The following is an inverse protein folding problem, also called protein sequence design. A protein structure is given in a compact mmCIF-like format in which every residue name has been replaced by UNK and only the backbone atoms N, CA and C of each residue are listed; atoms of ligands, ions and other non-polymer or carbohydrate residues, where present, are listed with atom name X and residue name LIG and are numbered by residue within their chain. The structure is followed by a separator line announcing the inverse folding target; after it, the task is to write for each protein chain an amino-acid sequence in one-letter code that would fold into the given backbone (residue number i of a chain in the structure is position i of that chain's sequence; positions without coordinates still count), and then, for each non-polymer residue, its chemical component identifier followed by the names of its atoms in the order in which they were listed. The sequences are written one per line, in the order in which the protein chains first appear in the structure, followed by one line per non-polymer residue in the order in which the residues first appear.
data_IF_077201614011
#
_entry.id   IF_077201614011
#
_cell.length_a   1.000
_cell.length_b   1.000
_cell.length_c   1.000
_cell.angle_alpha   90.00
_cell.angle_beta   90.00
_cell.angle_gamma   90.00
#
_symmetry.space_group_name_H-M   'P 1'
#
loop_
_entity.id
_entity.type
_entity.pdbx_description
1 polymer ?
#
# COMPACT_ATOMS: atom_id res chain seq x y z
N UNK A 1 -16.26 62.66 97.60
CA UNK A 1 -16.94 63.07 96.66
C UNK A 1 -15.98 62.07 95.27
N UNK A 2 -15.60 61.35 95.46
CA UNK A 2 -16.16 59.83 94.18
C UNK A 2 -15.61 60.15 92.86
N UNK A 3 -14.53 60.00 92.32
CA UNK A 3 -14.46 59.73 90.96
C UNK A 3 -13.64 58.17 90.48
N UNK A 4 -14.73 57.82 89.56
CA UNK A 4 -15.76 57.09 88.68
C UNK A 4 -14.43 56.29 87.98
N UNK A 5 -14.05 54.95 88.38
CA UNK A 5 -13.15 54.27 87.34
C UNK A 5 -14.54 52.74 87.09
N UNK A 6 -13.97 52.58 85.99
CA UNK A 6 -14.26 51.22 85.40
C UNK A 6 -15.60 51.11 84.97
N UNK A 7 -15.96 50.03 83.96
CA UNK A 7 -15.48 48.70 83.18
C UNK A 7 -15.84 48.40 82.09
N UNK A 8 -14.97 47.86 81.91
CA UNK A 8 -14.74 46.74 80.39
C UNK A 8 -16.28 46.67 79.88
N UNK A 9 -16.20 46.46 78.39
CA UNK A 9 -17.07 45.30 77.76
C UNK A 9 -16.13 45.22 76.15
N UNK A 10 -15.33 43.72 76.04
CA UNK A 10 -15.01 43.45 75.04
C UNK A 10 -16.12 42.65 74.05
N UNK A 11 -16.92 42.65 73.27
CA UNK A 11 -17.28 41.65 72.62
C UNK A 11 -16.18 41.15 70.98
N UNK A 12 -16.47 40.03 71.03
CA UNK A 12 -15.98 39.24 70.21
C UNK A 12 -16.27 39.79 68.61
N UNK A 13 -15.95 39.92 67.48
CA UNK A 13 -16.14 39.87 66.14
C UNK A 13 -15.51 39.09 65.66
N UNK A 14 -16.19 38.06 65.22
CA UNK A 14 -15.46 36.63 64.19
C UNK A 14 -15.13 37.68 63.26
N UNK A 15 -13.90 37.24 62.43
CA UNK A 15 -13.32 37.59 60.99
C UNK A 15 -13.52 36.41 60.39
N UNK A 16 -14.54 36.18 59.29
CA UNK A 16 -14.35 35.15 58.17
C UNK A 16 -13.32 36.25 57.67
N UNK A 17 -11.97 35.36 57.26
CA UNK A 17 -10.80 34.89 56.45
C UNK A 17 -10.87 34.83 54.93
N UNK A 18 -11.71 35.92 53.98
CA UNK A 18 -11.22 35.62 52.74
C UNK A 18 -10.07 35.21 52.47
N UNK A 19 -9.49 34.09 52.27
CA UNK A 19 -8.36 33.71 51.40
C UNK A 19 -8.78 33.54 49.84
N UNK A 20 -8.57 35.64 49.37
CA UNK A 20 -8.24 35.39 47.97
C UNK A 20 -6.68 34.48 47.34
N UNK A 21 -7.60 33.45 47.07
CA UNK A 21 -6.00 32.75 46.10
C UNK A 21 -6.38 33.48 44.88
N UNK A 22 -5.17 34.12 44.69
CA UNK A 22 -4.80 34.90 43.51
C UNK A 22 -4.27 33.61 42.33
N UNK A 23 -4.52 32.77 41.44
CA UNK A 23 -3.95 32.23 40.53
C UNK A 23 -3.55 32.97 39.84
N UNK A 24 -2.39 33.44 39.72
CA UNK A 24 -1.90 34.11 38.37
C UNK A 24 -1.35 32.95 37.64
N UNK A 25 -1.95 33.01 36.60
CA UNK A 25 -2.15 32.78 34.67
C UNK A 25 -0.93 33.18 34.73
N UNK A 26 0.42 32.95 34.81
CA UNK A 26 1.49 33.09 34.19
C UNK A 26 1.39 32.23 32.75
N UNK A 27 1.02 33.14 32.00
CA UNK A 27 0.82 32.47 30.61
C UNK A 27 2.78 32.01 30.48
N UNK A 28 2.83 30.87 30.26
CA UNK A 28 3.93 30.03 30.11
C UNK A 28 3.65 30.37 28.53
N UNK A 29 4.18 31.82 28.17
CA UNK A 29 4.87 31.84 26.40
C UNK A 29 5.78 30.59 26.71
N UNK A 30 5.50 29.29 26.19
CA UNK A 30 6.68 28.79 25.33
C UNK A 30 7.42 29.16 24.33
N UNK A 31 8.68 29.88 24.40
CA UNK A 31 9.53 30.55 23.20
C UNK A 31 9.40 29.46 22.42
N UNK A 32 8.76 28.86 21.94
CA UNK A 32 8.88 27.88 20.82
C UNK A 32 10.06 28.37 19.75
N UNK A 33 11.36 27.78 20.05
CA UNK A 33 12.72 27.61 19.34
C UNK A 33 12.56 27.34 17.92
N UNK A 34 11.79 28.03 16.88
CA UNK A 34 11.21 27.68 15.68
C UNK A 34 13.26 27.68 14.94
N UNK A 35 13.90 26.35 14.81
CA UNK A 35 14.82 26.80 13.94
C UNK A 35 14.25 27.04 12.63
N UNK A 36 14.71 27.79 12.23
CA UNK A 36 14.36 28.15 10.44
C UNK A 36 14.41 27.11 9.83
N UNK A 37 14.02 26.93 8.74
CA UNK A 37 13.48 26.20 7.94
C UNK A 37 15.19 26.04 7.27
N UNK A 38 15.61 24.48 7.07
CA UNK A 38 16.77 24.13 6.39
C UNK A 38 17.18 24.80 5.02
N UNK A 39 15.73 25.07 4.13
CA UNK A 39 16.11 25.51 2.33
C UNK A 39 16.58 26.97 2.65
N UNK A 40 16.51 27.40 3.97
CA UNK A 40 16.60 28.87 3.99
C UNK A 40 18.77 28.92 3.53
N UNK A 41 19.09 27.81 3.96
CA UNK A 41 20.93 27.87 3.98
C UNK A 41 20.98 27.99 2.75
N UNK A 42 20.24 27.37 1.43
CA UNK A 42 20.80 27.28 0.25
C UNK A 42 20.70 28.65 -0.43
N UNK A 43 19.89 29.46 -0.21
CA UNK A 43 20.43 31.11 0.14
C UNK A 43 21.72 31.99 0.08
N UNK A 44 22.58 32.21 -0.79
CA UNK A 44 23.60 32.87 -0.53
C UNK A 44 23.88 34.52 -0.26
N UNK A 45 24.29 35.18 -0.03
CA UNK A 45 24.83 36.42 0.07
C UNK A 45 24.80 36.95 -1.21
N UNK A 46 25.69 36.13 -1.97
CA UNK A 46 26.17 36.54 -3.64
C UNK A 46 26.15 35.18 -4.40
N UNK A 47 25.55 35.34 -5.51
CA UNK A 47 25.59 35.01 -6.90
C UNK A 47 26.04 35.29 -7.80
N UNK A 48 27.33 35.31 -8.21
CA UNK A 48 27.58 36.21 -8.85
C UNK A 48 27.79 37.56 -9.27
N UNK A 49 27.42 38.53 -10.04
CA UNK A 49 27.10 39.67 -9.51
C UNK A 49 25.57 39.60 -9.11
N UNK A 50 25.05 38.89 -8.86
CA UNK A 50 23.67 38.91 -7.82
C UNK A 50 24.20 38.93 -6.27
N UNK A 51 23.21 40.05 -5.70
CA UNK A 51 23.31 40.22 -4.24
C UNK A 51 22.36 40.55 -3.63
N UNK A 52 21.55 39.28 -2.73
CA UNK A 52 20.71 38.67 -1.78
C UNK A 52 20.15 40.14 -1.15
N UNK A 53 19.05 40.33 -1.20
CA UNK A 53 17.87 41.27 -0.35
C UNK A 53 17.14 40.81 0.50
N UNK A 54 17.82 40.81 1.72
CA UNK A 54 17.25 40.09 2.98
C UNK A 54 15.90 40.38 3.54
N UNK A 55 15.20 40.01 3.94
CA UNK A 55 15.24 38.66 4.65
C UNK A 55 14.80 37.51 3.35
N UNK A 56 15.87 36.36 3.54
CA UNK A 56 15.05 35.03 3.30
C UNK A 56 13.93 34.20 3.83
N UNK A 57 12.56 34.72 3.17
CA UNK A 57 11.43 34.17 3.55
C UNK A 57 11.29 32.89 3.71
N UNK A 58 11.70 31.61 4.90
CA UNK A 58 11.15 30.71 4.64
C UNK A 58 9.93 30.03 5.23
N UNK A 59 9.82 29.01 5.18
CA UNK A 59 8.13 28.47 5.06
C UNK A 59 7.77 27.17 5.26
N UNK A 60 7.69 26.08 6.44
CA UNK A 60 7.52 24.65 6.43
C UNK A 60 5.62 24.63 5.50
N UNK A 61 5.48 23.69 5.33
CA UNK A 61 3.93 23.11 4.47
C UNK A 61 2.93 24.03 4.91
N UNK A 62 2.74 24.00 6.25
CA UNK A 62 1.36 24.34 6.06
C UNK A 62 1.37 26.16 6.57
N UNK A 63 2.31 26.61 7.00
CA UNK A 63 3.22 28.09 6.92
C UNK A 63 2.82 28.57 5.16
N UNK A 64 3.24 27.71 4.43
CA UNK A 64 3.38 28.25 2.75
C UNK A 64 1.82 28.20 2.56
N UNK A 65 1.21 27.27 2.70
CA UNK A 65 -0.23 27.05 2.76
C UNK A 65 -0.80 28.04 3.08
N UNK A 66 -0.48 28.68 4.34
CA UNK A 66 -1.22 29.89 4.81
C UNK A 66 -0.95 31.18 4.16
N UNK A 67 0.46 31.47 3.79
CA UNK A 67 0.67 32.28 2.61
C UNK A 67 0.52 32.21 1.24
N UNK A 68 0.25 31.40 0.65
CA UNK A 68 -0.56 31.45 -0.68
C UNK A 68 -1.20 29.98 -0.59
N UNK A 69 -3.08 30.16 -0.73
CA UNK A 69 -4.07 29.29 0.39
C UNK A 69 -3.64 28.49 -0.87
N UNK A 70 -3.39 28.45 -2.25
CA UNK A 70 -4.04 28.26 -4.08
C UNK A 70 -3.05 27.08 -3.94
N UNK A 71 -1.72 27.73 -4.26
CA UNK A 71 -0.73 27.52 -4.52
C UNK A 71 0.07 26.37 -3.60
N UNK A 72 -0.14 26.78 -2.39
CA UNK A 72 0.32 26.32 -1.08
C UNK A 72 -0.45 24.74 -0.89
N UNK A 73 -1.63 24.83 -1.18
CA UNK A 73 -2.75 23.81 -1.31
C UNK A 73 -2.28 22.62 -2.40
N UNK A 74 -1.84 22.90 -3.22
CA UNK A 74 -1.45 21.89 -4.53
C UNK A 74 -0.15 21.51 -4.01
N UNK A 75 0.88 22.62 -3.34
CA UNK A 75 2.64 21.83 -3.49
C UNK A 75 2.07 20.94 -1.82
N UNK A 76 1.59 21.24 -1.64
CA UNK A 76 1.11 19.99 -0.16
C UNK A 76 0.81 18.59 -0.63
N UNK A 77 -0.42 18.97 -1.75
CA UNK A 77 -0.55 17.75 -2.34
C UNK A 77 0.72 16.89 -2.90
N UNK A 78 1.40 17.79 -3.76
CA UNK A 78 2.58 17.11 -4.38
C UNK A 78 3.48 16.60 -3.19
N UNK A 79 3.42 17.29 -1.67
CA UNK A 79 4.25 16.81 -0.66
C UNK A 79 5.60 17.64 -0.34
N UNK A 80 5.23 18.70 -0.22
CA UNK A 80 5.90 19.93 0.17
C UNK A 80 6.36 20.03 1.40
N UNK A 81 7.61 20.16 1.95
CA UNK A 81 8.26 19.83 3.25
C UNK A 81 8.33 21.95 3.32
N UNK A 82 8.99 22.13 2.53
CA UNK A 82 9.90 23.84 3.20
C UNK A 82 9.58 24.11 1.70
N UNK A 83 9.66 25.54 2.14
CA UNK A 83 9.26 26.35 0.56
C UNK A 83 10.68 27.64 1.04
N UNK A 84 11.54 28.45 0.38
CA UNK A 84 12.04 29.48 0.80
C UNK A 84 12.05 30.51 -0.69
N UNK A 85 11.60 31.49 -0.35
CA UNK A 85 11.65 32.96 -1.33
C UNK A 85 12.75 33.91 -1.05
N UNK A 86 13.69 34.26 -2.08
CA UNK A 86 14.53 35.43 -1.90
C UNK A 86 14.60 36.44 -3.08
N UNK A 87 14.50 37.65 -3.04
CA UNK A 87 14.72 38.55 -3.89
C UNK A 87 16.10 39.06 -4.10
N UNK A 88 17.00 39.21 -5.31
CA UNK A 88 18.40 39.26 -5.38
C UNK A 88 18.26 40.43 -6.85
N UNK A 89 19.43 41.53 -6.86
CA UNK A 89 19.66 42.48 -7.52
C UNK A 89 21.08 42.65 -8.27
N UNK A 90 21.32 42.82 -8.97
CA UNK A 90 22.84 43.94 -9.63
C UNK A 90 22.89 45.09 -9.60
N UNK A 91 21.70 45.71 -8.85
CA UNK A 91 21.74 47.39 -8.63
C UNK A 91 21.08 47.85 -9.55
N UNK A 92 20.62 47.27 -10.59
CA UNK A 92 19.70 47.56 -11.20
C UNK A 92 18.36 46.80 -11.74
N UNK A 93 18.18 45.50 -11.70
CA UNK A 93 16.95 44.39 -12.26
C UNK A 93 17.26 44.12 -10.57
N UNK A 94 16.33 43.65 -10.70
CA UNK A 94 15.55 42.35 -8.95
C UNK A 94 15.15 41.35 -10.21
N UNK A 95 15.37 39.66 -9.42
CA UNK A 95 14.70 39.01 -9.75
C UNK A 95 14.33 38.14 -9.03
N UNK A 96 13.39 37.60 -8.39
CA UNK A 96 13.03 36.52 -7.58
C UNK A 96 13.27 34.96 -7.21
N UNK A 97 14.12 34.32 -6.51
CA UNK A 97 14.61 33.01 -6.87
C UNK A 97 13.12 32.57 -5.46
N UNK A 98 12.35 31.38 -6.10
CA UNK A 98 11.55 30.76 -5.31
C UNK A 98 12.06 28.95 -5.24
N UNK A 99 12.25 28.45 -4.28
CA UNK A 99 13.03 27.12 -4.16
C UNK A 99 11.66 26.42 -3.35
N UNK A 100 11.03 24.92 -3.38
CA UNK A 100 10.59 24.23 -2.83
C UNK A 100 11.29 23.06 -2.74
N UNK A 101 11.33 22.89 -1.79
CA UNK A 101 11.58 21.15 -1.20
C UNK A 101 10.47 20.34 -0.94
N UNK A 102 10.88 19.05 -2.07
CA UNK A 102 9.70 17.90 -1.49
C UNK A 102 10.01 17.05 -0.82
N UNK A 103 9.29 15.89 -0.73
CA UNK A 103 9.25 14.30 -0.25
C UNK A 103 10.11 13.45 -0.71
N UNK A 104 10.08 13.58 -2.16
CA UNK A 104 11.11 12.87 -3.23
C UNK A 104 11.26 13.96 -4.26
N UNK A 105 11.80 13.15 -5.26
CA UNK A 105 12.38 13.15 -6.55
C UNK A 105 11.34 13.23 -7.11
N UNK A 106 10.12 12.29 -7.31
CA UNK A 106 9.57 11.93 -7.96
C UNK A 106 8.36 13.52 -7.51
N UNK A 107 8.02 14.05 -6.20
CA UNK A 107 7.28 14.92 -5.80
C UNK A 107 7.54 16.11 -6.41
N UNK A 108 8.96 16.32 -6.88
CA UNK A 108 9.83 17.30 -7.42
C UNK A 108 9.80 17.53 -8.86
N UNK A 109 9.87 16.51 -9.05
CA UNK A 109 9.50 16.49 -10.60
C UNK A 109 7.68 16.48 -10.82
N UNK A 110 6.72 16.63 -9.84
CA UNK A 110 5.50 16.44 -9.85
C UNK A 110 4.96 17.74 -9.83
N UNK A 111 5.14 18.44 -8.99
CA UNK A 111 5.24 19.64 -9.15
C UNK A 111 5.78 20.94 -9.95
N UNK A 112 7.10 20.67 -10.04
CA UNK A 112 7.35 20.85 -11.82
C UNK A 112 6.96 21.32 -12.71
N UNK A 113 6.48 19.40 -13.11
CA UNK A 113 5.50 18.94 -14.73
C UNK A 113 3.89 19.81 -14.18
N UNK A 114 3.55 20.18 -13.24
CA UNK A 114 2.47 20.61 -12.96
C UNK A 114 1.90 22.26 -12.90
N UNK A 115 3.33 23.34 -12.74
CA UNK A 115 3.56 24.52 -12.79
C UNK A 115 4.71 24.93 -14.19
N UNK A 116 4.79 23.61 -15.39
CA UNK A 116 5.29 24.60 -16.85
C UNK A 116 4.01 24.59 -17.58
N UNK A 117 4.29 25.83 -17.70
CA UNK A 117 3.70 27.03 -18.94
C UNK A 117 4.14 26.60 -20.58
N UNK A 118 4.72 25.90 -20.76
CA UNK A 118 4.97 25.41 -22.04
C UNK A 118 6.31 26.25 -23.16
N UNK A 119 6.62 26.73 -21.89
CA UNK A 119 8.55 27.62 -22.16
C UNK A 119 9.31 26.72 -23.07
N UNK A 120 10.70 26.98 -23.65
CA UNK A 120 11.40 26.59 -23.99
C UNK A 120 12.75 25.26 -23.38
N UNK A 121 12.89 24.47 -23.62
CA UNK A 121 14.01 23.24 -22.64
C UNK A 121 15.37 24.11 -22.43
N UNK A 122 15.68 23.95 -21.17
CA UNK A 122 16.70 24.63 -21.15
C UNK A 122 17.84 23.58 -20.88
N UNK A 123 19.32 23.01 -21.47
CA UNK A 123 20.18 22.19 -20.89
C UNK A 123 21.15 22.37 -19.55
N UNK A 124 21.51 21.69 -18.83
CA UNK A 124 22.45 22.33 -17.92
C UNK A 124 22.43 22.66 -16.54
N UNK A 125 20.69 22.74 -16.40
CA UNK A 125 20.46 23.22 -15.49
C UNK A 125 19.33 22.42 -14.31
N UNK A 126 20.33 21.83 -13.68
CA UNK A 126 19.26 20.47 -12.65
C UNK A 126 19.07 19.89 -13.32
N UNK A 127 18.36 18.77 -13.47
CA UNK A 127 17.42 17.26 -14.03
C UNK A 127 17.06 18.14 -15.57
N UNK A 128 16.26 19.03 -15.13
CA UNK A 128 15.61 19.35 -16.46
C UNK A 128 14.79 21.37 -16.22
N UNK A 129 15.19 21.88 -17.12
CA UNK A 129 14.67 23.05 -17.12
C UNK A 129 13.73 23.95 -18.29
N UNK A 130 13.19 24.44 -17.75
CA UNK A 130 12.01 25.44 -18.87
C UNK A 130 12.42 26.73 -18.42
N UNK A 131 12.47 27.51 -19.76
CA UNK A 131 12.49 29.16 -19.69
C UNK A 131 11.60 29.92 -20.45
N UNK A 132 10.92 30.68 -19.57
CA UNK A 132 9.75 31.59 -20.38
C UNK A 132 10.31 32.99 -20.54
N UNK A 133 9.82 33.60 -20.96
CA UNK A 133 9.73 35.19 -21.32
C UNK A 133 10.32 36.00 -20.17
N UNK A 134 9.64 35.88 -18.97
CA UNK A 134 10.28 36.27 -17.61
C UNK A 134 10.92 35.17 -16.82
N UNK A 135 10.91 33.95 -17.00
CA UNK A 135 10.68 33.20 -15.45
C UNK A 135 11.56 32.02 -15.94
N UNK A 136 12.30 31.16 -15.59
CA UNK A 136 12.85 29.86 -15.68
C UNK A 136 12.77 28.99 -14.96
N UNK A 137 12.22 28.11 -14.75
CA UNK A 137 11.80 26.74 -13.81
C UNK A 137 12.67 25.98 -13.82
N UNK A 138 12.79 25.29 -13.07
CA UNK A 138 13.83 23.87 -13.10
C UNK A 138 13.49 23.11 -11.98
N UNK A 139 13.90 21.54 -12.21
CA UNK A 139 14.53 20.80 -10.68
C UNK A 139 15.46 20.19 -10.53
N UNK A 140 15.38 19.49 -9.81
CA UNK A 140 16.80 18.54 -9.00
C UNK A 140 16.99 17.93 -7.88
N UNK A 141 16.72 16.46 -7.46
CA UNK A 141 16.65 15.70 -6.96
C UNK A 141 15.21 16.34 -5.86
N UNK A 142 15.13 16.46 -4.65
CA UNK A 142 13.91 16.78 -3.58
C UNK A 142 13.91 18.19 -4.29
N UNK A 143 13.86 18.89 -5.24
CA UNK A 143 13.95 20.57 -4.99
C UNK A 143 12.93 20.73 -6.83
N UNK A 144 12.81 22.07 -6.40
CA UNK A 144 11.97 22.17 -7.36
C UNK A 144 12.24 23.79 -7.11
N UNK A 145 12.62 24.75 -8.34
CA UNK A 145 13.39 25.95 -8.42
C UNK A 145 12.44 26.81 -9.24
N UNK A 146 12.29 28.13 -9.10
CA UNK A 146 11.96 29.20 -10.03
C UNK A 146 12.49 30.35 -10.10
N UNK A 147 13.17 30.59 -10.93
CA UNK A 147 13.55 32.11 -11.10
C UNK A 147 12.13 33.19 -11.75
N UNK A 148 12.49 33.95 -11.52
CA UNK A 148 10.97 35.12 -11.93
C UNK A 148 11.90 36.61 -11.79
N UNK A 149 11.57 37.70 -12.76
CA UNK A 149 12.00 38.91 -13.28
C UNK A 149 10.96 39.53 -12.27
N UNK A 150 11.47 40.28 -11.35
CA UNK A 150 10.05 41.44 -11.09
C UNK A 150 9.98 42.07 -11.59
N UNK A 151 9.04 42.39 -11.79
CA UNK A 151 8.40 43.85 -12.93
C UNK A 151 8.93 45.40 -12.39
N UNK A 152 8.97 45.42 -11.75
CA UNK A 152 9.38 46.62 -10.74
C UNK A 152 10.87 47.39 -11.52
N UNK A 153 11.29 46.83 -12.39
CA UNK A 153 12.82 47.60 -12.63
C UNK A 153 12.16 47.96 -14.25
N UNK A 154 12.89 49.38 -14.38
CA UNK A 154 12.48 49.59 -15.58
C UNK A 154 13.50 49.81 -16.93
N UNK A 155 13.49 48.15 -17.26
CA UNK A 155 14.15 47.14 -17.95
C UNK A 155 13.77 46.11 -18.24
N UNK A 156 13.29 45.41 -19.37
CA UNK A 156 12.33 44.40 -19.75
C UNK A 156 13.18 43.87 -20.49
N UNK A 157 14.76 43.75 -20.30
CA UNK A 157 15.93 43.06 -21.15
C UNK A 157 16.63 42.62 -20.17
N UNK A 158 16.70 41.66 -19.89
CA UNK A 158 17.30 40.22 -18.75
C UNK A 158 17.69 39.28 -19.99
N UNK A 159 18.12 38.93 -20.50
CA UNK A 159 18.15 37.89 -21.46
C UNK A 159 18.23 36.48 -20.79
N UNK A 160 18.27 35.78 -21.70
CA UNK A 160 17.26 34.24 -20.88
C UNK A 160 18.97 33.81 -20.73
N UNK A 161 19.96 34.21 -21.28
CA UNK A 161 21.33 33.37 -20.77
C UNK A 161 21.51 33.92 -19.17
N UNK A 162 21.44 35.34 -18.93
CA UNK A 162 21.91 36.13 -18.03
C UNK A 162 21.17 35.37 -16.60
N UNK A 163 19.61 34.65 -17.46
CA UNK A 163 18.83 34.21 -15.94
C UNK A 163 19.11 32.69 -16.03
N UNK A 164 19.34 32.03 -16.93
CA UNK A 164 20.26 30.77 -16.89
C UNK A 164 20.81 30.31 -16.14
N UNK A 165 21.66 31.33 -16.90
CA UNK A 165 23.02 31.37 -15.52
C UNK A 165 23.50 31.67 -14.10
N UNK A 166 22.19 32.30 -13.81
CA UNK A 166 22.17 32.73 -12.80
C UNK A 166 21.29 31.33 -11.79
N UNK A 167 20.25 30.97 -12.58
CA UNK A 167 19.64 29.61 -12.53
C UNK A 167 20.69 28.23 -13.06
N UNK A 168 21.48 28.22 -13.44
CA UNK A 168 22.64 27.14 -13.06
C UNK A 168 23.17 27.40 -11.88
N UNK A 169 23.85 28.71 -11.66
CA UNK A 169 24.61 28.62 -10.19
C UNK A 169 23.92 28.24 -8.76
N UNK A 170 22.88 28.48 -8.85
CA UNK A 170 21.78 28.26 -7.77
C UNK A 170 21.70 26.54 -7.67
N UNK A 171 21.12 26.30 -8.74
CA UNK A 171 20.82 24.56 -9.28
C UNK A 171 21.95 23.77 -8.83
N UNK A 172 23.32 23.76 -9.42
CA UNK A 172 24.44 23.44 -9.28
C UNK A 172 24.92 23.28 -6.93
N UNK A 173 23.96 24.19 -6.69
CA UNK A 173 24.77 23.79 -5.05
C UNK A 173 23.64 22.56 -4.41
N UNK A 174 22.44 22.65 -4.97
CA UNK A 174 21.74 21.76 -4.52
C UNK A 174 22.02 20.26 -4.58
N UNK A 175 21.52 19.53 -3.41
CA UNK A 175 21.73 18.09 -3.40
C UNK A 175 21.58 17.36 -4.43
N UNK A 176 22.45 16.42 -5.37
CA UNK A 176 22.33 15.78 -6.25
C UNK A 176 21.38 14.22 -5.80
N UNK A 177 20.40 14.56 -6.52
CA UNK A 177 19.14 13.48 -6.21
C UNK A 177 18.89 12.67 -7.75
N UNK A 178 18.75 11.41 -7.76
CA UNK A 178 18.27 11.01 -9.54
C UNK A 178 17.86 11.90 -10.00
N UNK A 179 18.45 11.73 -11.07
CA UNK A 179 18.64 12.34 -12.45
C UNK A 179 17.39 11.97 -13.50
N UNK A 180 16.33 11.21 -13.04
CA UNK A 180 15.18 10.31 -13.89
C UNK A 180 14.29 11.15 -13.98
N UNK A 181 13.44 11.18 -14.91
CA UNK A 181 11.78 11.07 -15.08
C UNK A 181 10.95 10.28 -14.44
N UNK A 182 10.38 10.36 -13.64
CA UNK A 182 9.47 9.26 -12.96
C UNK A 182 8.69 8.00 -14.36
N UNK A 183 8.79 6.67 -13.51
CA UNK A 183 8.89 5.52 -14.42
C UNK A 183 7.60 5.92 -15.23
N UNK A 184 6.27 6.07 -14.21
CA UNK A 184 4.66 6.77 -14.68
C UNK A 184 4.61 7.32 -15.49
N UNK A 185 5.43 8.37 -15.97
CA UNK A 185 5.48 9.04 -17.15
C UNK A 185 6.20 8.71 -18.02
N UNK A 186 7.30 7.65 -18.39
CA UNK A 186 7.58 7.55 -19.17
C UNK A 186 7.00 5.79 -19.77
N UNK A 187 6.04 5.63 -18.94
CA UNK A 187 4.73 4.89 -19.46
C UNK A 187 3.84 5.17 -20.50
N UNK A 188 3.58 6.65 -20.32
CA UNK A 188 2.98 6.89 -21.35
C UNK A 188 3.23 6.93 -22.70
N UNK A 189 2.17 6.53 -23.94
CA UNK A 189 2.87 6.36 -25.06
C UNK A 189 3.95 7.65 -25.96
N UNK A 190 4.90 7.41 -26.74
CA UNK A 190 5.87 8.53 -27.13
C UNK A 190 4.79 8.85 -28.72
N UNK A 191 3.63 8.03 -29.21
CA UNK A 191 3.49 8.12 -30.89
C UNK A 191 1.96 9.33 -30.14
N UNK A 192 2.00 9.98 -30.71
CA UNK A 192 1.06 11.25 -30.87
C UNK A 192 0.84 12.14 -29.58
N UNK A 193 1.89 11.95 -28.99
CA UNK A 193 2.09 12.25 -27.42
C UNK A 193 2.21 14.15 -28.07
N UNK A 194 1.29 14.90 -27.76
CA UNK A 194 2.27 16.74 -27.68
C UNK A 194 3.58 16.85 -26.42
N UNK A 195 4.56 17.12 -27.14
CA UNK A 195 5.84 17.16 -26.71
C UNK A 195 5.47 18.56 -25.51
N UNK A 196 5.80 18.11 -24.09
CA UNK A 196 5.69 18.75 -22.79
C UNK A 196 4.22 19.26 -22.57
N UNK A 197 3.28 18.07 -22.55
CA UNK A 197 2.21 18.30 -22.45
C UNK A 197 2.17 17.01 -21.06
N UNK A 198 2.75 16.63 -21.07
CA UNK A 198 2.92 14.96 -19.56
C UNK A 198 3.14 15.97 -18.69
N UNK A 199 2.14 15.33 -17.74
CA UNK A 199 1.95 16.38 -15.84
C UNK A 199 1.64 15.20 -15.12
N UNK A 200 2.36 14.80 -13.51
CA UNK A 200 2.72 13.88 -12.89
C UNK A 200 1.74 14.46 -12.03
N UNK A 201 0.39 14.07 -11.31
CA UNK A 201 -0.41 13.99 -10.91
C UNK A 201 -0.66 12.90 -9.30
N UNK A 202 -0.51 13.92 -8.44
CA UNK A 202 -0.42 13.59 -7.15
C UNK A 202 -1.55 13.26 -6.18
N UNK A 203 -2.90 14.12 -6.90
CA UNK A 203 -4.08 14.10 -6.08
C UNK A 203 -4.69 14.34 -6.96
N UNK A 204 -6.32 14.65 -6.35
CA UNK A 204 -7.53 15.44 -6.70
C UNK A 204 -7.41 16.57 -7.11
N UNK A 205 -6.62 17.27 -6.34
CA UNK A 205 -6.74 19.15 -6.52
C UNK A 205 -5.78 19.16 -7.81
N UNK A 206 -4.37 18.43 -7.87
CA UNK A 206 -3.60 18.39 -9.23
C UNK A 206 -4.43 18.14 -10.88
N UNK A 207 -5.14 16.89 -10.43
CA UNK A 207 -5.94 16.68 -11.52
C UNK A 207 -7.01 17.75 -12.15
N UNK A 208 -7.67 18.09 -10.57
CA UNK A 208 -8.97 19.17 -11.01
C UNK A 208 -8.47 20.67 -11.82
N UNK A 209 -6.84 20.74 -11.62
CA UNK A 209 -6.32 22.40 -12.22
C UNK A 209 -6.34 21.84 -14.03
N UNK A 210 -6.58 20.55 -14.21
CA UNK A 210 -6.64 20.60 -15.98
C UNK A 210 -7.87 19.99 -16.32
N UNK A 211 -8.60 21.07 -17.17
CA UNK A 211 -9.68 20.74 -17.91
C UNK A 211 -9.71 19.08 -18.57
N UNK A 212 -10.66 18.82 -18.96
CA UNK A 212 -11.21 17.55 -19.27
C UNK A 212 -10.22 16.69 -18.79
N UNK A 213 -10.17 16.01 -17.57
CA UNK A 213 -9.90 14.88 -17.00
C UNK A 213 -11.06 15.03 -15.46
N UNK A 214 -12.09 14.17 -16.18
CA UNK A 214 -13.40 14.56 -14.99
C UNK A 214 -13.13 13.40 -14.20
N UNK A 215 -12.95 13.76 -12.30
CA UNK A 215 -12.72 12.53 -11.54
C UNK A 215 -13.71 13.16 -10.62
N UNK A 216 -15.33 13.05 -11.03
CA UNK A 216 -16.60 12.88 -9.60
C UNK A 216 -16.14 12.32 -8.44
N UNK A 217 -16.34 12.38 -7.79
CA UNK A 217 -16.60 11.77 -6.26
C UNK A 217 -15.39 10.56 -6.03
N UNK A 218 -14.04 11.13 -6.89
CA UNK A 218 -12.93 10.58 -6.86
C UNK A 218 -13.02 9.04 -7.14
N UNK A 219 -13.67 8.93 -8.46
CA UNK A 219 -13.37 7.48 -9.14
C UNK A 219 -12.04 7.09 -9.41
N UNK A 220 -10.68 7.31 -9.52
CA UNK A 220 -9.68 7.08 -9.50
C UNK A 220 -8.76 6.67 -8.22
N UNK A 221 -9.38 7.16 -7.43
CA UNK A 221 -8.74 7.04 -5.51
C UNK A 221 -7.63 7.71 -5.77
N UNK A 222 -7.92 8.95 -6.10
CA UNK A 222 -6.44 9.84 -5.92
C UNK A 222 -6.33 10.51 -4.36
N UNK A 223 -7.03 10.32 -3.94
CA UNK A 223 -7.18 10.87 -2.89
C UNK A 223 -6.20 9.90 -1.44
N UNK A 224 -5.75 9.06 -2.04
CA UNK A 224 -4.84 7.57 -1.55
C UNK A 224 -3.56 7.69 -1.83
N UNK A 225 -2.38 8.04 -0.75
CA UNK A 225 -1.28 8.63 -1.25
C UNK A 225 -0.12 7.17 -1.63
N UNK A 226 -0.98 6.05 -1.98
CA UNK A 226 -0.97 4.86 -2.84
C UNK A 226 -1.23 4.35 -4.40
N UNK A 227 -2.05 5.72 -4.70
CA UNK A 227 -2.33 6.33 -5.91
C UNK A 227 -1.37 7.06 -6.64
N UNK A 228 -0.51 6.55 -7.52
CA UNK A 228 0.01 7.61 -8.46
C UNK A 228 -0.96 8.10 -10.22
N UNK A 229 -1.13 9.03 -10.52
CA UNK A 229 -1.43 9.43 -11.81
C UNK A 229 -0.69 10.16 -12.74
N UNK A 230 -0.72 9.93 -14.07
CA UNK A 230 -0.01 11.25 -15.09
C UNK A 230 -0.90 11.14 -16.32
N UNK A 231 -0.92 12.54 -16.88
CA UNK A 231 -1.56 12.57 -17.87
C UNK A 231 -0.64 13.41 -18.71
N UNK A 232 -1.42 13.32 -20.22
CA UNK A 232 -0.78 13.69 -21.26
C UNK A 232 -1.94 13.96 -22.58
N UNK A 233 -1.73 14.81 -23.31
CA UNK A 233 -2.70 15.36 -24.92
C UNK A 233 -1.95 14.44 -25.57
N UNK A 234 -2.65 13.79 -26.38
CA UNK A 234 -2.37 13.22 -28.02
C UNK A 234 -2.97 13.53 -28.71
N UNK A 235 -2.03 14.28 -30.05
CA UNK A 235 -2.85 14.54 -31.44
C UNK A 235 -1.79 13.91 -32.52
N UNK A 236 -2.74 12.76 -33.24
CA UNK A 236 -2.08 11.92 -34.44
C UNK A 236 -3.24 12.06 -35.84
N UNK A 237 -2.42 13.01 -36.57
CA UNK A 237 -2.97 12.86 -37.59
C UNK A 237 -4.82 14.45 -37.43
N UNK A 238 -6.16 13.81 -37.63
CA UNK A 238 -6.67 14.26 -37.30
C UNK A 238 -8.00 13.81 -35.70
N UNK A 239 -6.88 12.53 -35.22
CA UNK A 239 -7.05 12.11 -33.61
C UNK A 239 -6.60 13.15 -32.34
N UNK A 240 -7.47 13.31 -31.64
CA UNK A 240 -6.92 13.90 -30.62
C UNK A 240 -7.88 12.82 -28.99
N UNK A 241 -6.75 12.92 -28.31
CA UNK A 241 -7.33 12.86 -26.64
C UNK A 241 -6.81 12.77 -25.86
N UNK A 242 -6.83 13.27 -24.65
CA UNK A 242 -6.50 13.60 -22.86
C UNK A 242 -6.46 12.18 -22.22
N UNK A 243 -5.26 11.77 -22.28
CA UNK A 243 -5.01 10.28 -21.95
C UNK A 243 -4.04 10.73 -20.09
N UNK A 244 -5.47 9.55 -19.49
CA UNK A 244 -4.77 9.63 -17.82
C UNK A 244 -4.30 8.82 -17.85
N UNK A 245 -3.11 7.98 -17.12
CA UNK A 245 -3.11 6.87 -16.83
C UNK A 245 -2.75 6.59 -14.88
N UNK A 246 -3.29 6.02 -14.33
CA UNK A 246 -3.14 6.01 -13.01
C UNK A 246 -2.41 4.61 -12.73
N UNK A 247 -1.78 4.55 -11.47
CA UNK A 247 -0.89 3.60 -10.88
C UNK A 247 -1.26 3.28 -9.84
N UNK A 248 -1.60 1.89 -9.57
CA UNK A 248 -2.15 1.49 -8.07
C UNK A 248 -1.26 0.48 -7.90
N UNK A 249 -0.81 0.70 -5.84
CA UNK A 249 0.25 0.24 -5.81
C UNK A 249 -0.32 -1.68 -5.42
N UNK A 250 -1.31 -2.19 -5.85
CA UNK A 250 -1.57 -3.55 -6.13
C UNK A 250 -2.99 -3.00 -6.61
N UNK A 251 -3.21 -4.92 -7.57
CA UNK A 251 -4.22 -4.87 -8.18
C UNK A 251 -5.36 -4.64 -7.89
N UNK A 252 -5.84 -5.25 -6.94
CA UNK A 252 -6.88 -4.94 -5.71
C UNK A 252 -7.68 -3.76 -6.20
N UNK A 253 -6.63 -2.69 -5.82
CA UNK A 253 -7.04 -1.10 -6.20
C UNK A 253 -7.35 -1.00 -7.24
N UNK A 254 -6.70 -1.06 -8.22
CA UNK A 254 -6.81 -1.18 -9.97
C UNK A 254 -8.18 -1.59 -10.02
N UNK A 255 -8.44 -2.84 -9.76
CA UNK A 255 -10.07 -3.72 -9.99
C UNK A 255 -10.56 -2.94 -9.18
N UNK A 256 -10.94 -2.40 -7.78
CA UNK A 256 -11.47 -1.23 -7.32
C UNK A 256 -12.31 0.06 -8.27
N UNK A 257 -10.98 0.86 -8.61
CA UNK A 257 -11.06 1.62 -9.25
C UNK A 257 -11.77 1.06 -10.57
N UNK A 258 -11.25 0.33 -11.98
CA UNK A 258 -12.23 0.04 -12.99
C UNK A 258 -13.23 -0.58 -12.30
N UNK A 259 -13.77 -0.74 -11.35
CA UNK A 259 -15.07 -1.45 -11.12
C UNK A 259 -16.24 0.47 -11.02
N UNK A 260 -15.91 1.31 -10.19
CA UNK A 260 -15.98 2.71 -9.95
C UNK A 260 -16.43 3.15 -11.32
N UNK A 261 -14.93 3.71 -12.32
CA UNK A 261 -15.27 3.83 -13.01
C UNK A 261 -16.11 3.12 -14.60
N UNK A 262 -16.66 1.98 -14.26
CA UNK A 262 -17.08 1.25 -15.07
C UNK A 262 -18.78 1.68 -14.79
N UNK A 263 -19.12 1.62 -13.84
CA UNK A 263 -20.46 2.17 -13.20
C UNK A 263 -20.71 3.20 -13.54
N UNK A 264 -19.81 4.25 -13.14
CA UNK A 264 -20.13 5.71 -13.73
C UNK A 264 -20.11 5.52 -15.21
N UNK A 265 -19.22 5.24 -16.36
CA UNK A 265 -19.36 4.89 -17.78
C UNK A 265 -20.91 4.55 -18.16
N UNK A 266 -21.43 3.39 -17.64
CA UNK A 266 -23.19 3.15 -17.76
C UNK A 266 -24.09 3.89 -17.36
N UNK A 267 -23.77 4.85 -16.47
CA UNK A 267 -24.69 5.79 -16.25
C UNK A 267 -24.93 7.31 -17.33
N UNK A 268 -23.31 7.30 -18.71
CA UNK A 268 -23.25 8.20 -19.32
C UNK A 268 -24.22 8.35 -20.48
N UNK A 269 -24.21 9.21 -20.91
CA UNK A 269 -25.31 9.10 -21.94
C UNK A 269 -24.54 8.82 -23.23
N UNK A 270 -25.00 8.05 -24.18
CA UNK A 270 -24.61 7.09 -25.46
C UNK A 270 -23.12 8.25 -25.97
N UNK A 271 -23.71 9.61 -26.21
CA UNK A 271 -22.65 10.23 -27.37
C UNK A 271 -21.33 10.66 -26.33
N UNK A 272 -21.40 10.29 -24.90
CA UNK A 272 -20.52 11.21 -24.11
C UNK A 272 -19.40 9.55 -23.58
N UNK A 273 -20.13 8.27 -24.04
CA UNK A 273 -19.42 7.05 -24.02
C UNK A 273 -18.87 6.60 -25.05
N UNK A 274 -19.23 7.29 -26.21
CA UNK A 274 -18.44 7.37 -27.78
C UNK A 274 -16.81 8.18 -27.51
N UNK A 275 -16.76 9.16 -26.66
CA UNK A 275 -15.92 9.72 -26.41
C UNK A 275 -14.74 9.53 -25.77
N UNK A 276 -15.08 8.52 -24.92
CA UNK A 276 -14.37 8.34 -23.83
C UNK A 276 -13.81 6.31 -24.22
N UNK A 277 -13.05 6.66 -23.37
CA UNK A 277 -12.05 4.86 -24.02
C UNK A 277 -11.64 4.79 -22.21
N UNK A 278 -12.05 3.43 -21.46
CA UNK A 278 -10.93 3.06 -20.57
C UNK A 278 -10.56 1.25 -20.74
N UNK A 279 -9.44 1.29 -20.11
CA UNK A 279 -8.59 -0.13 -20.01
C UNK A 279 -7.93 -0.23 -18.85
N UNK A 280 -7.90 -1.58 -18.25
CA UNK A 280 -7.46 -1.87 -17.10
C UNK A 280 -6.42 -2.77 -17.58
N UNK A 281 -4.87 -2.74 -17.43
CA UNK A 281 -4.22 -3.25 -17.59
C UNK A 281 -3.04 -3.37 -16.07
N UNK A 282 -2.88 -4.69 -15.80
CA UNK A 282 -2.45 -5.09 -14.45
C UNK A 282 -2.83 -4.18 -13.53
N UNK A 283 -1.94 -3.18 -12.91
CA UNK A 283 -1.92 -2.23 -11.55
C UNK A 283 -1.72 -0.91 -12.53
N UNK A 284 -2.07 -0.52 -13.99
CA UNK A 284 -2.92 0.39 -14.64
C UNK A 284 -4.24 0.31 -14.61
N UNK A 285 -5.09 1.60 -14.27
CA UNK A 285 -5.83 1.97 -15.34
C UNK A 285 -5.68 3.18 -16.55
N UNK A 286 -5.92 2.82 -17.31
CA UNK A 286 -5.85 4.14 -18.67
C UNK A 286 -7.09 4.66 -18.97
N UNK A 287 -7.54 5.54 -18.92
CA UNK A 287 -8.38 6.46 -19.42
C UNK A 287 -8.15 7.65 -20.77
N UNK A 288 -8.67 7.18 -21.45
CA UNK A 288 -9.14 8.52 -22.35
C UNK A 288 -10.08 9.49 -22.75
N UNK A 289 -9.82 10.97 -22.37
CA UNK A 289 -10.53 11.77 -22.73
C UNK A 289 -10.94 12.53 -24.07
N UNK A 290 -12.46 13.22 -24.18
CA UNK A 290 -12.10 13.94 -25.53
C UNK A 290 -11.77 13.26 -26.97
N UNK A 291 -12.26 11.68 -26.89
CA UNK A 291 -11.77 11.03 -27.97
C UNK A 291 -12.17 11.51 -29.10
N UNK A 292 -11.96 12.07 -30.23
CA UNK A 292 -12.06 12.42 -31.43
C UNK A 292 -12.21 11.48 -32.87
N UNK A 293 -11.22 10.12 -32.76
CA UNK A 293 -11.42 9.06 -33.50
C UNK A 293 -10.89 7.58 -32.41
N UNK A 294 -12.11 7.17 -32.30
CA UNK A 294 -11.63 5.60 -31.21
C UNK A 294 -10.53 4.48 -31.69
N UNK A 295 -10.79 4.73 -32.77
CA UNK A 295 -9.99 3.32 -33.38
C UNK A 295 -8.53 3.81 -33.22
N UNK A 296 -7.90 5.44 -33.43
CA UNK A 296 -6.76 5.41 -33.54
C UNK A 296 -6.05 5.43 -32.51
N UNK A 297 -6.77 6.09 -31.73
CA UNK A 297 -6.79 6.16 -29.92
C UNK A 297 -6.91 5.27 -29.08
N UNK A 298 -7.51 4.22 -29.28
CA UNK A 298 -7.49 2.98 -28.83
C UNK A 298 -6.57 2.43 -29.07
N UNK A 299 -5.77 2.49 -30.32
CA UNK A 299 -4.38 1.93 -30.54
C UNK A 299 -3.12 2.82 -29.58
N UNK A 300 -3.23 3.43 -29.51
CA UNK A 300 -2.19 4.02 -28.26
C UNK A 300 -2.13 3.81 -27.05
N UNK A 301 -3.80 3.77 -26.64
CA UNK A 301 -3.99 3.16 -25.31
C UNK A 301 -3.26 1.48 -25.20
N UNK A 302 -3.59 0.49 -26.24
CA UNK A 302 -3.27 -0.34 -26.28
C UNK A 302 -1.35 -0.46 -26.17
N UNK A 303 -0.82 0.53 -26.45
CA UNK A 303 0.47 0.54 -26.78
C UNK A 303 1.04 0.32 -25.05
N UNK A 304 0.19 0.52 -23.93
CA UNK A 304 0.53 0.46 -22.80
C UNK A 304 0.25 -0.85 -21.97
N UNK A 305 1.54 -1.54 -21.96
CA UNK A 305 1.45 -2.93 -21.47
C UNK A 305 2.09 -2.68 -19.72
N UNK A 306 1.90 -3.12 -18.86
CA UNK A 306 2.26 -3.52 -17.32
C UNK A 306 3.36 -4.45 -17.60
N UNK A 307 4.79 -3.63 -17.18
CA UNK A 307 5.71 -4.89 -17.05
C UNK A 307 6.03 -4.86 -15.99
N UNK A 308 5.63 -5.95 -15.22
CA UNK A 308 6.01 -5.86 -13.72
C UNK A 308 7.27 -6.31 -13.51
N UNK A 309 8.39 -4.75 -13.38
CA UNK A 309 9.68 -4.92 -12.95
C UNK A 309 9.83 -5.48 -11.13
N UNK A 310 9.82 -6.72 -11.48
CA UNK A 310 10.23 -7.76 -9.62
C UNK A 310 11.46 -7.01 -9.62
N UNK A 311 11.77 -5.64 -8.74
CA UNK A 311 13.24 -5.50 -8.19
C UNK A 311 13.39 -6.27 -6.87
N UNK A 312 14.01 -6.91 -6.79
CA UNK A 312 14.71 -7.69 -5.89
C UNK A 312 15.34 -6.79 -4.61
N UNK A 313 14.66 -6.22 -3.71
CA UNK A 313 15.55 -4.70 -2.94
C UNK A 313 16.51 -5.69 -2.26
N UNK A 314 17.26 -6.28 -2.16
CA UNK A 314 18.17 -6.89 -1.65
C UNK A 314 19.92 -6.76 -2.31
N UNK A 315 20.21 -5.28 -1.69
CA UNK A 315 21.46 -4.92 -2.50
C UNK A 315 22.45 -5.14 -1.38
N UNK A 316 21.98 -5.54 0.04
CA UNK A 316 23.01 -6.24 0.82
C UNK A 316 22.18 -7.71 1.16
N UNK A 317 22.84 -8.60 1.29
CA UNK A 317 22.35 -10.25 1.37
C UNK A 317 21.00 -10.36 2.56
N UNK A 318 19.83 -10.08 1.77
CA UNK A 318 18.56 -10.43 3.03
C UNK A 318 19.81 -11.85 3.35
N UNK A 319 20.11 -11.46 4.73
CA UNK A 319 19.95 -12.70 5.81
C UNK A 319 19.05 -12.68 5.97
N UNK A 320 17.77 -13.27 5.26
CA UNK A 320 16.77 -14.17 5.83
C UNK A 320 16.86 -14.38 7.02
N UNK A 321 16.35 -13.02 7.89
CA UNK A 321 15.84 -14.32 9.25
C UNK A 321 14.79 -15.51 8.43
N UNK A 322 15.59 -16.43 8.88
CA UNK A 322 14.73 -17.26 8.33
C UNK A 322 13.11 -17.72 8.50
N UNK A 323 12.72 -16.60 7.87
CA UNK A 323 10.95 -16.63 8.47
C UNK A 323 10.67 -18.12 7.30
N UNK A 324 10.89 -18.99 7.81
CA UNK A 324 9.86 -19.66 7.21
C UNK A 324 9.64 -20.30 6.37
N UNK A 325 10.15 -19.93 4.79
CA UNK A 325 9.86 -20.73 3.52
C UNK A 325 11.98 -20.82 3.65
N UNK A 326 12.81 -21.45 4.29
CA UNK A 326 14.21 -22.35 3.87
C UNK A 326 12.83 -23.52 2.53
N UNK A 327 13.81 -23.47 1.45
CA UNK A 327 12.97 -24.92 0.63
C UNK A 327 12.74 -26.04 1.35
N UNK A 328 11.56 -25.99 1.78
CA UNK A 328 11.15 -27.18 2.35
C UNK A 328 11.18 -28.26 1.12
N UNK A 329 12.53 -29.20 1.19
CA UNK A 329 11.97 -30.08 -0.16
C UNK A 329 11.21 -30.81 0.16
N UNK A 330 9.97 -30.26 -0.69
CA UNK A 330 8.62 -30.77 -0.69
C UNK A 330 8.71 -32.86 -0.82
N UNK A 331 10.23 -32.90 -1.87
CA UNK A 331 9.88 -34.19 -2.02
C UNK A 331 11.00 -34.75 -0.66
N UNK A 332 11.79 -34.43 -0.21
CA UNK A 332 12.21 -34.88 0.91
C UNK A 332 11.61 -34.88 2.26
N UNK A 333 10.58 -34.08 2.40
CA UNK A 333 9.41 -34.24 3.16
C UNK A 333 8.27 -35.07 2.90
N UNK A 334 7.80 -34.99 1.95
CA UNK A 334 7.12 -36.43 1.77
C UNK A 334 7.32 -37.61 1.61
N UNK A 335 8.75 -37.87 1.20
CA UNK A 335 9.25 -38.93 1.31
C UNK A 335 9.65 -39.75 2.56
N UNK A 336 9.67 -38.57 3.58
CA UNK A 336 10.00 -39.14 5.36
C UNK A 336 8.81 -39.36 5.58
N UNK A 337 7.59 -38.54 5.28
CA UNK A 337 6.31 -38.80 5.62
C UNK A 337 5.28 -40.25 5.37
N UNK A 338 5.90 -40.80 4.36
CA UNK A 338 5.53 -42.39 3.41
C UNK A 338 6.73 -43.33 4.11
N UNK A 339 7.68 -43.17 4.59
CA UNK A 339 8.64 -43.90 4.95
C UNK A 339 8.22 -44.08 6.46
N UNK A 340 7.50 -43.05 7.36
CA UNK A 340 7.18 -42.91 8.84
C UNK A 340 5.49 -43.81 8.54
N UNK A 341 4.63 -43.54 7.86
CA UNK A 341 3.79 -44.08 7.46
C UNK A 341 3.83 -45.92 7.20
N UNK A 342 4.78 -46.08 6.45
CA UNK A 342 5.35 -46.96 6.05
C UNK A 342 5.85 -48.11 7.56
N UNK A 343 6.77 -47.73 8.37
CA UNK A 343 7.34 -48.24 9.83
C UNK A 343 5.87 -48.14 10.79
N UNK A 344 4.88 -47.69 10.85
CA UNK A 344 3.86 -47.57 11.49
C UNK A 344 3.22 -48.69 11.20
N UNK A 345 2.67 -49.04 9.44
CA UNK A 345 2.12 -49.90 9.18
C UNK A 345 3.16 -51.55 9.62
N UNK A 346 4.46 -51.74 9.47
CA UNK A 346 4.97 -52.58 10.14
C UNK A 346 5.02 -52.65 11.31
N UNK A 347 5.26 -51.74 12.55
CA UNK A 347 4.57 -52.34 13.76
C UNK A 347 3.37 -52.66 13.88
N UNK A 348 2.26 -51.92 13.44
CA UNK A 348 0.88 -52.69 13.48
C UNK A 348 0.54 -53.91 13.33
N UNK A 349 1.24 -54.71 11.80
CA UNK A 349 1.18 -55.63 11.30
C UNK A 349 1.80 -56.46 12.27
N UNK A 350 3.22 -56.17 13.00
CA UNK A 350 3.80 -57.01 14.10
C UNK A 350 3.20 -57.03 15.42
N UNK A 351 2.64 -55.88 15.97
CA UNK A 351 1.67 -56.29 17.41
C UNK A 351 0.86 -57.00 17.19
N UNK A 352 -0.10 -56.80 15.97
CA UNK A 352 -0.93 -57.45 15.63
C UNK A 352 -1.07 -59.31 15.39
N UNK A 353 0.32 -59.80 14.73
CA UNK A 353 0.70 -60.69 14.61
C UNK A 353 0.74 -61.34 16.30
N UNK A 354 2.01 -60.73 16.97
CA UNK A 354 2.75 -60.83 18.64
C UNK A 354 0.98 -61.06 19.25
N UNK A 355 0.18 -59.82 19.12
CA UNK A 355 -1.21 -60.27 20.64
C UNK A 355 -2.19 -61.36 19.91
N UNK A 356 -2.43 -61.61 18.54
CA UNK A 356 -2.22 -63.10 18.09
C UNK A 356 -2.30 -64.62 18.41
N UNK A 357 -0.74 -64.76 17.78
CA UNK A 357 -0.08 -65.49 18.79
C UNK A 357 -0.04 -66.00 20.07
N UNK A 358 0.26 -64.81 20.98
CA UNK A 358 -0.35 -65.18 22.16
C UNK A 358 -1.52 -65.21 22.51
N UNK A 359 -2.79 -64.38 21.71
CA UNK A 359 -3.74 -65.11 22.07
C UNK A 359 -4.02 -66.52 21.80
N UNK A 360 -3.55 -67.02 20.80
CA UNK A 360 -3.53 -68.68 20.55
C UNK A 360 -3.03 -69.78 21.14
N UNK A 361 -1.89 -69.23 21.76
CA UNK A 361 -0.93 -70.27 22.63
C UNK A 361 -1.84 -69.59 24.23
N UNK A 362 -2.07 -68.86 24.74
CA UNK A 362 -2.81 -68.42 26.09
C UNK A 362 -4.49 -69.70 25.75
N UNK A 363 -5.09 -69.38 24.56
CA UNK A 363 -5.91 -70.33 24.00
C UNK A 363 -5.88 -71.52 24.21
N UNK A 364 -4.78 -72.13 23.53
CA UNK A 364 -4.42 -73.64 23.53
C UNK A 364 -4.08 -74.35 24.88
N UNK A 365 -2.99 -73.24 25.71
CA UNK A 365 -2.76 -73.67 27.09
C UNK A 365 -4.23 -73.52 27.75
N UNK A 366 -5.10 -72.92 27.86
CA UNK A 366 -6.27 -72.97 28.47
C UNK A 366 -7.21 -74.20 27.40
N UNK A 367 -7.25 -74.63 26.96
CA UNK A 367 -7.60 -75.99 26.51
C UNK A 367 -7.11 -76.80 26.74
N UNK A 368 -6.03 -77.02 26.81
CA UNK A 368 -5.11 -78.19 27.85
C UNK A 368 -5.71 -78.21 29.07
N UNK A 369 -6.14 -77.33 29.86
CA UNK A 369 -6.66 -77.64 31.09
C UNK A 369 -8.11 -78.58 31.33
N UNK A 370 -8.57 -78.36 30.35
CA UNK A 370 -10.17 -79.10 30.02
C UNK A 370 -9.58 -80.10 29.72
N UNK A 371 -9.91 -81.34 30.71
CA UNK A 371 -9.64 -82.61 29.97
C UNK A 371 -10.60 -83.11 29.10
N UNK A 372 -9.71 -83.08 27.78
CA UNK A 372 -10.56 -83.78 26.64
C UNK A 372 -10.51 -85.03 27.02
N UNK A 373 -12.11 -85.45 27.50
CA UNK A 373 -12.63 -87.20 27.52
C UNK A 373 -12.29 -87.68 25.93
N UNK A 374 -11.41 -88.66 25.57
CA UNK A 374 -11.73 -89.43 24.22
C UNK A 374 -12.84 -89.83 24.06
N UNK A 375 -14.12 -89.74 25.20
CA UNK A 375 -15.68 -89.89 24.63
C UNK A 375 -16.03 -88.39 23.84
N UNK A 376 -16.12 -88.40 22.62
CA UNK A 376 -16.10 -87.13 22.15
C UNK A 376 -17.33 -86.61 22.36
N UNK A 377 -17.56 -85.39 22.91
CA UNK A 377 -18.60 -84.41 22.76
C UNK A 377 -20.04 -84.57 23.01
N UNK A 378 -20.28 -85.71 23.72
CA UNK A 378 -21.75 -86.16 23.96
C UNK A 378 -22.20 -85.17 24.94
N UNK A 379 -23.18 -83.93 24.69
CA UNK A 379 -23.68 -83.12 25.56
C UNK A 379 -24.50 -83.97 26.58
N UNK A 380 -24.27 -84.54 27.56
CA UNK A 380 -25.23 -84.85 28.69
C UNK A 380 -26.28 -84.49 29.42
N UNK A 381 -27.68 -84.14 28.07
CA UNK A 381 -28.85 -84.36 28.17
C UNK A 381 -29.46 -85.11 29.83
N UNK A 382 -29.83 -83.92 30.36
CA UNK A 382 -30.22 -83.97 32.12
C UNK A 382 -31.50 -84.28 31.95
N UNK A 383 -32.24 -85.93 31.72
CA UNK A 383 -33.10 -86.00 31.73
C UNK A 383 -34.23 -86.87 32.29
N UNK A 384 -32.77 -86.52 33.87
CA UNK A 384 -33.26 -86.81 35.75
C UNK A 384 -34.56 -86.09 35.87
N UNK A 385 -35.89 -85.43 35.66
CA UNK A 385 -36.76 -84.91 35.22
C UNK A 385 -37.89 -85.29 34.87
N UNK A 386 -37.86 -85.68 33.40
CA UNK A 386 -38.80 -86.07 32.85
C UNK A 386 -39.28 -87.64 32.69
N UNK A 387 -40.06 -87.88 33.35
CA UNK A 387 -40.51 -89.34 33.78
C UNK A 387 -41.86 -88.89 32.85
N UNK A 388 -41.99 -90.10 31.39
CA UNK A 388 -42.90 -90.01 30.74
C UNK A 388 -44.10 -91.18 31.40
N UNK A 389 -45.04 -90.97 31.48
CA UNK A 389 -46.05 -92.12 32.28
C UNK A 389 -46.16 -93.01 30.73
N UNK A 390 -46.40 -94.50 31.10
CA UNK A 390 -47.15 -95.90 30.23
C UNK A 390 -46.73 -96.18 29.22
N UNK A 391 -46.83 -97.32 28.42
CA UNK A 391 -48.26 -98.04 29.40
C UNK A 391 -48.48 -99.50 29.65
N UNK A 392 -49.78 -99.81 29.71
CA UNK A 392 -50.19 -101.24 29.62
C UNK A 392 -50.01 -102.34 29.75
N UNK A 393 -49.17 -103.16 30.47
CA UNK A 393 -48.97 -104.85 30.04
C UNK A 393 -50.24 -105.65 29.34
N UNK A 394 -50.09 -105.74 28.01
CA UNK A 394 -50.42 -106.74 27.29
C UNK A 394 -50.01 -106.91 25.73
N UNK A 395 -49.12 -107.41 25.18
CA UNK A 395 -48.71 -108.32 24.00
C UNK A 395 -47.28 -108.24 23.89
N UNK A 396 -47.36 -109.94 24.84
CA UNK A 396 -46.19 -111.14 23.98
C UNK A 396 -45.98 -111.01 22.38
N UNK A 397 -44.75 -110.86 21.59
CA UNK A 397 -44.75 -110.76 20.77
C UNK A 397 -43.81 -112.26 20.38
N UNK A 398 -43.73 -113.23 19.58
CA UNK A 398 -43.47 -114.41 19.75
C UNK A 398 -42.19 -114.38 18.90
N UNK A 399 -41.41 -115.71 19.37
CA UNK A 399 -40.02 -116.16 19.58
C UNK A 399 -39.33 -116.30 17.87
N UNK A 400 -39.10 -115.76 16.67
CA UNK A 400 -38.52 -115.98 15.86
C UNK A 400 -38.03 -114.51 15.02
N UNK A 401 -37.59 -113.66 16.10
CA UNK A 401 -36.29 -112.79 15.55
C UNK A 401 -34.88 -112.81 16.05
N UNK A 402 -34.72 -113.99 16.59
CA UNK A 402 -33.36 -113.93 16.67
C UNK A 402 -32.51 -114.42 14.87
N UNK A 403 -32.13 -114.00 14.74
CA UNK A 403 -31.38 -114.17 13.24
C UNK A 403 -30.11 -115.01 12.93
N UNK A 404 -30.50 -116.43 13.69
CA UNK A 404 -29.69 -117.46 13.00
C UNK A 404 -30.22 -117.42 11.12
N UNK A 405 -29.00 -117.40 10.81
CA UNK A 405 -29.29 -117.98 9.27
C UNK A 405 -29.55 -119.35 9.19
N UNK A 406 -30.19 -119.52 7.90
CA UNK A 406 -30.80 -121.15 7.69
C UNK A 406 -29.52 -121.63 6.95
N UNK A 407 -29.41 -123.27 7.26
CA UNK A 407 -28.49 -124.03 6.58
C UNK A 407 -29.00 -124.54 5.82
N UNK A 408 -27.27 -125.03 4.60
CA UNK A 408 -28.16 -125.13 3.03
C UNK A 408 -28.53 -126.42 2.86
N UNK A 409 -29.03 -126.89 2.04
CA UNK A 409 -30.02 -127.92 1.37
C UNK A 409 -30.58 -129.17 2.80
#
# INVERSE_FOLDING_TARGET
MSAARSHRGMRIVGGVGVVLILVSMSSAQVLEIRTPPLIAAAFERRLGSWSLIEPVHAFRASEYEAYDPQRGAIAREYGLREAAFADYTDGRRTVRIELFRMINYVSAYGFYSFERRGGVRVSGIGTEAEAEENALAFWKGDYYGRVTIRREAKTRDLPVGELSDLARAFAERLDVGPHEIPLLIRHLPVEGRIPGSERFIAGPRGLAAFPGYENPDDLFLLESDAVEAAIAEYRLNRASAKLLLVEYHTPQWAKAAYDRVQAYWQRLAPAERDRRIFKREGNYLICAFDVSDRPTIERIVNQIEYTARVRWLSGDRIRLVPSIIEEFPVGRWLIAVFAFIGVLIVIAIGAGVLFGYGFFLWRRRRMQRYPFSDAGGIQRLNLDGLTLPSPSPSRQLPPWRTGEEPPPD
#
